data_IF_265481133858
#
_entry.id   IF_265481133858
#
_cell.length_a   1.000
_cell.length_b   1.000
_cell.length_c   1.000
_cell.angle_alpha   90.00
_cell.angle_beta   90.00
_cell.angle_gamma   90.00
#
_symmetry.space_group_name_H-M   'P 1'
#
loop_
_entity.id
_entity.type
_entity.pdbx_description
1 polymer ?
#
# COMPACT_ATOMS: atom_id res chain seq x y z
N UNK A 1 16.44 5.37 -7.05
CA UNK A 1 15.27 5.18 -6.90
C UNK A 1 14.97 5.61 -6.05
N UNK A 2 13.35 7.34 -5.61
CA UNK A 2 12.69 7.62 -4.12
C UNK A 2 11.76 6.26 -4.37
N UNK A 3 11.33 5.54 -3.52
CA UNK A 3 10.26 4.92 -3.26
C UNK A 3 9.15 5.56 -2.34
N UNK A 4 8.07 5.62 -2.41
CA UNK A 4 7.10 6.44 -1.12
C UNK A 4 6.33 4.94 -0.78
N UNK A 5 6.54 4.16 0.08
CA UNK A 5 5.48 3.08 0.66
C UNK A 5 4.49 3.91 1.57
N UNK A 6 3.37 3.78 1.25
CA UNK A 6 1.69 3.96 2.16
C UNK A 6 1.45 2.63 2.78
N UNK A 7 0.83 3.05 4.16
CA UNK A 7 0.55 1.62 4.64
C UNK A 7 0.51 1.02 5.79
N UNK A 8 0.74 0.19 6.46
CA UNK A 8 0.81 -0.41 8.16
C UNK A 8 2.02 -0.90 8.50
N UNK A 9 2.54 -0.78 9.22
CA UNK A 9 3.99 -1.57 9.95
C UNK A 9 3.61 -2.00 10.85
N UNK A 10 4.35 -2.72 11.36
CA UNK A 10 5.04 -2.89 12.98
C UNK A 10 3.95 -3.86 13.89
N UNK A 11 2.54 -4.07 13.08
CA UNK A 11 1.39 -5.11 13.39
C UNK A 11 1.59 -6.45 12.91
N UNK A 12 0.51 -7.77 13.91
CA UNK A 12 0.51 -8.59 12.93
C UNK A 12 -0.68 -8.82 12.18
N UNK A 13 -0.41 -7.85 10.77
CA UNK A 13 -1.51 -7.64 9.58
C UNK A 13 -1.29 -8.01 8.35
N UNK A 14 -1.85 -9.20 7.45
CA UNK A 14 -0.97 -9.16 6.57
C UNK A 14 -0.50 -8.44 5.41
N UNK A 15 -1.52 -6.93 4.98
CA UNK A 15 -1.12 -6.35 4.77
C UNK A 15 0.34 -5.78 5.30
N UNK A 16 0.61 -5.59 6.44
CA UNK A 16 1.46 -4.74 7.03
C UNK A 16 2.78 -5.88 7.24
N UNK A 17 2.42 -6.96 7.00
CA UNK A 17 3.90 -7.72 6.90
C UNK A 17 4.21 -8.14 5.40
N UNK A 18 3.16 -7.95 4.39
CA UNK A 18 3.91 -7.80 3.26
C UNK A 18 4.26 -6.11 2.94
N UNK A 19 4.09 -5.47 3.52
CA UNK A 19 4.90 -3.89 3.50
C UNK A 19 6.40 -4.06 4.17
N UNK A 20 6.12 -4.79 5.29
CA UNK A 20 7.18 -4.92 5.80
C UNK A 20 8.46 -5.61 5.06
N UNK A 21 8.64 -6.95 4.66
CA UNK A 21 9.40 -7.82 3.68
C UNK A 21 9.33 -7.01 2.33
N UNK A 22 8.69 -6.56 2.14
CA UNK A 22 9.16 -5.31 0.63
C UNK A 22 10.09 -4.26 0.83
N UNK A 23 10.04 -3.67 2.16
CA UNK A 23 10.44 -2.82 2.67
C UNK A 23 12.05 -3.40 2.74
N UNK A 24 12.18 -4.23 3.38
CA UNK A 24 13.29 -5.03 3.75
C UNK A 24 14.09 -5.49 2.73
N UNK A 25 13.59 -5.85 1.56
CA UNK A 25 14.20 -5.85 0.07
C UNK A 25 14.76 -4.81 -0.51
N UNK A 26 13.61 -3.57 -0.82
CA UNK A 26 13.97 -2.32 -1.50
C UNK A 26 14.91 -1.22 -0.91
N UNK A 27 15.02 -1.47 0.54
CA UNK A 27 16.13 -0.53 1.18
C UNK A 27 17.74 -0.77 0.38
N UNK A 28 17.87 -2.29 0.29
CA UNK A 28 18.95 -2.42 -0.20
C UNK A 28 19.61 -1.98 -1.70
N UNK A 29 18.55 -0.98 -2.61
CA UNK A 29 18.90 -0.87 -4.02
C UNK A 29 17.89 0.51 -4.20
N UNK A 30 17.42 1.17 -2.68
CA UNK A 30 16.26 2.37 -3.38
C UNK A 30 16.23 3.04 -1.80
N UNK A 31 15.68 4.13 -2.05
CA UNK A 31 15.70 5.26 -1.18
C UNK A 31 13.80 5.05 -1.25
N UNK A 32 13.72 4.94 0.67
CA UNK A 32 12.29 4.44 0.92
C UNK A 32 12.49 5.24 1.83
N UNK A 33 10.91 5.96 1.61
CA UNK A 33 10.44 6.38 2.44
C UNK A 33 8.63 5.84 2.63
N UNK A 34 8.47 6.06 4.14
CA UNK A 34 7.43 5.27 4.50
C UNK A 34 5.83 6.68 5.59
N UNK A 35 5.03 6.58 4.80
CA UNK A 35 3.42 7.22 5.40
C UNK A 35 2.70 5.92 5.75
N UNK A 36 2.67 6.08 7.09
CA UNK A 36 1.76 5.41 8.36
C UNK A 36 0.58 5.62 8.13
N UNK A 37 -0.39 5.01 7.16
CA UNK A 37 -1.87 4.72 7.37
C UNK A 37 -2.44 4.41 8.45
N UNK A 38 -3.50 5.42 8.98
CA UNK A 38 -4.15 5.15 10.59
C UNK A 38 -4.89 3.47 9.86
N UNK A 39 -4.62 2.69 11.80
CA UNK A 39 -5.34 1.44 11.21
C UNK A 39 -6.37 1.18 11.89
N UNK A 40 -8.05 1.00 11.20
CA UNK A 40 -9.26 1.12 11.09
C UNK A 40 -9.80 0.35 12.38
N UNK A 41 -8.91 -0.34 13.27
CA UNK A 41 -9.32 -0.87 14.36
C UNK A 41 -8.34 -0.36 15.41
N UNK A 42 -8.81 0.50 16.22
CA UNK A 42 -8.12 0.75 17.33
C UNK A 42 -7.63 0.01 18.36
N UNK A 43 -8.13 -1.17 18.70
CA UNK A 43 -7.46 -2.05 19.05
C UNK A 43 -6.86 -2.81 19.39
N UNK A 44 -5.81 -2.43 17.76
CA UNK A 44 -4.88 -3.32 17.04
C UNK A 44 -3.57 -2.55 17.08
N UNK A 45 -2.48 -2.64 17.66
CA UNK A 45 -1.58 -2.14 17.90
C UNK A 45 0.03 -2.85 18.00
N UNK A 46 1.07 -2.41 17.65
CA UNK A 46 2.45 -2.68 17.87
C UNK A 46 2.60 -3.66 19.22
N UNK A 47 2.14 -2.59 20.57
CA UNK A 47 2.44 -3.46 21.67
C UNK A 47 1.53 -4.78 21.92
N UNK A 48 0.26 -5.02 21.40
CA UNK A 48 -0.19 -5.78 21.33
C UNK A 48 -0.32 -7.22 20.20
N UNK A 49 -0.36 -6.31 19.42
CA UNK A 49 0.19 -7.44 18.05
C UNK A 49 1.37 -7.30 17.03
N UNK A 50 2.04 -7.82 18.39
CA UNK A 50 3.89 -7.54 17.33
C UNK A 50 3.71 -8.39 15.82
N UNK A 51 4.14 -7.64 15.05
CA UNK A 51 4.28 -8.47 14.08
C UNK A 51 5.22 -9.74 13.44
N UNK A 52 5.97 -10.15 14.89
CA UNK A 52 6.81 -11.33 14.46
C UNK A 52 8.35 -11.47 14.29
N UNK A 53 8.59 -9.99 13.62
CA UNK A 53 9.56 -9.95 12.49
C UNK A 53 10.94 -10.06 13.32
N UNK A 54 12.25 -10.66 13.43
CA UNK A 54 13.38 -10.10 14.03
C UNK A 54 13.70 -8.52 13.89
N UNK A 55 14.48 -8.41 15.16
CA UNK A 55 14.75 -6.83 15.38
C UNK A 55 15.42 -6.52 14.52
N UNK A 56 16.18 -6.90 13.72
CA UNK A 56 16.96 -6.62 12.79
C UNK A 56 16.38 -5.56 11.98
N UNK A 57 15.51 -6.26 11.19
CA UNK A 57 14.19 -6.18 10.37
C UNK A 57 13.40 -5.36 10.61
N UNK A 58 12.47 -5.53 12.28
CA UNK A 58 12.58 -4.10 13.12
C UNK A 58 12.65 -3.03 12.94
N UNK A 59 14.22 -2.89 13.04
CA UNK A 59 15.10 -1.59 13.21
C UNK A 59 14.88 -0.95 11.91
N UNK A 60 15.44 -1.74 10.87
CA UNK A 60 15.80 -1.05 9.89
C UNK A 60 14.28 -0.36 9.05
N UNK A 61 13.14 -0.83 9.69
CA UNK A 61 11.77 -0.78 9.43
C UNK A 61 11.72 0.74 9.96
N UNK A 62 11.83 0.51 11.06
CA UNK A 62 11.97 2.06 11.78
C UNK A 62 12.83 3.01 11.68
N UNK A 63 13.49 3.10 11.27
CA UNK A 63 14.98 4.14 10.42
C UNK A 63 14.05 4.84 9.80
N UNK A 64 13.20 4.15 8.37
CA UNK A 64 12.92 4.76 7.14
C UNK A 64 12.29 6.15 7.34
N UNK A 65 12.51 7.18 6.89
CA UNK A 65 12.30 8.33 6.55
C UNK A 65 10.73 8.53 6.29
N UNK A 66 10.04 9.78 7.41
CA UNK A 66 9.08 9.79 6.97
C UNK A 66 8.75 10.54 5.21
N UNK A 67 7.94 10.86 4.56
CA UNK A 67 7.71 11.30 3.33
C UNK A 67 7.92 12.88 3.33
N UNK A 68 8.08 13.62 2.84
CA UNK A 68 8.60 15.12 2.64
C UNK A 68 7.81 15.38 0.76
N UNK A 69 6.93 16.43 1.01
CA UNK A 69 6.21 17.63 0.41
C UNK A 69 6.86 18.07 -1.35
N UNK A 70 8.46 17.88 -0.45
CA UNK A 70 9.42 18.21 -1.42
C UNK A 70 10.32 17.51 -2.19
N UNK A 71 10.06 16.10 -2.14
CA UNK A 71 10.69 14.74 -2.58
C UNK A 71 9.74 14.68 -3.94
N UNK A 72 10.32 14.21 -5.06
CA UNK A 72 9.71 14.18 -5.94
C UNK A 72 9.79 12.37 -6.13
N UNK A 73 9.22 11.71 -5.67
CA UNK A 73 8.82 10.23 -5.91
C UNK A 73 8.91 10.09 -7.55
N UNK A 74 9.40 8.34 -7.78
CA UNK A 74 9.57 7.77 -8.59
C UNK A 74 8.31 6.62 -8.58
N UNK A 75 8.29 6.20 -7.14
CA UNK A 75 6.84 5.23 -7.07
C UNK A 75 6.55 5.61 -5.75
N UNK A 76 4.96 5.40 -5.96
CA UNK A 76 3.92 5.26 -4.93
C UNK A 76 3.46 4.24 -4.74
N UNK A 77 3.79 3.54 -3.63
CA UNK A 77 2.91 1.88 -3.51
C UNK A 77 1.80 2.00 -2.44
N UNK A 78 1.15 1.79 -2.49
CA UNK A 78 0.35 2.20 -1.01
C UNK A 78 -0.58 0.27 -1.19
N UNK A 79 -0.40 0.06 0.10
CA UNK A 79 -1.30 -1.40 0.58
C UNK A 79 -2.02 -0.71 2.28
N UNK A 80 -3.23 -0.38 1.79
CA UNK A 80 -4.06 -0.43 2.98
C UNK A 80 -5.50 -0.67 2.91
N UNK A 81 -6.13 -0.95 3.39
CA UNK A 81 -8.22 -1.09 3.46
C UNK A 81 -8.76 -0.23 3.95
N UNK A 82 -9.81 0.12 3.90
CA UNK A 82 -10.05 0.57 2.28
C UNK A 82 -9.46 1.09 1.16
N UNK A 83 -9.63 0.66 0.18
CA UNK A 83 -8.38 0.86 -0.90
C UNK A 83 -8.97 2.84 -1.20
N UNK A 84 -7.72 3.72 -1.23
CA UNK A 84 -7.52 4.76 -1.91
C UNK A 84 -6.71 5.03 -2.84
N UNK A 85 -7.05 5.76 -4.11
CA UNK A 85 -6.43 5.69 -5.11
C UNK A 85 -6.05 7.22 -4.95
N UNK A 86 -6.52 8.09 -4.23
CA UNK A 86 -5.97 9.62 -4.21
C UNK A 86 -4.24 9.46 -4.43
N UNK A 87 -3.94 10.46 -5.17
CA UNK A 87 -2.27 10.60 -4.66
C UNK A 87 -2.09 12.13 -4.38
N UNK A 88 -1.36 11.84 -2.76
CA UNK A 88 -1.22 13.05 -1.86
C UNK A 88 0.39 13.76 -2.11
N UNK A 89 1.37 12.63 -2.74
CA UNK A 89 2.78 13.07 -3.02
C UNK A 89 2.77 13.38 -4.55
N UNK A 90 3.81 14.09 -4.62
CA UNK A 90 3.90 14.23 -6.11
C UNK A 90 4.72 12.80 -6.68
N UNK A 91 4.45 11.81 -7.35
CA UNK A 91 5.07 10.80 -7.67
C UNK A 91 4.62 10.31 -9.39
N UNK A 92 5.64 9.91 -9.61
CA UNK A 92 5.31 9.53 -11.58
C UNK A 92 4.36 8.47 -12.01
N UNK A 93 4.25 7.39 -10.66
CA UNK A 93 3.45 6.04 -11.09
C UNK A 93 2.67 6.03 -9.29
N UNK A 94 1.24 5.38 -9.42
CA UNK A 94 0.92 5.13 -8.01
C UNK A 94 0.76 3.97 -8.59
N UNK A 95 1.25 2.57 -7.89
CA UNK A 95 0.50 1.43 -7.35
C UNK A 95 -0.45 1.33 -6.31
N UNK A 96 -1.33 0.73 -6.12
CA UNK A 96 -2.19 0.30 -5.47
C UNK A 96 -2.49 -1.14 -5.12
N UNK A 97 -1.92 -1.90 -3.88
CA UNK A 97 -2.04 -3.34 -3.85
C UNK A 97 -3.52 -3.37 -3.07
N UNK A 98 -4.50 -4.95 -3.86
CA UNK A 98 -5.76 -4.73 -3.70
C UNK A 98 -5.92 -5.46 -3.79
N UNK A 99 -6.61 -6.50 -2.97
CA UNK A 99 -7.51 -7.83 -3.01
C UNK A 99 -9.15 -7.96 -3.71
N UNK A 100 -9.97 -8.97 -4.06
CA UNK A 100 -10.87 -9.15 -3.99
C UNK A 100 -11.60 -10.69 -3.21
N UNK A 101 -11.49 -10.50 -2.13
CA UNK A 101 -11.85 -11.77 -1.71
C UNK A 101 -12.83 -12.83 -2.03
N UNK A 102 -14.36 -12.17 -2.09
CA UNK A 102 -15.57 -12.76 -2.38
C UNK A 102 -15.44 -12.51 -4.58
N UNK A 103 -14.21 -12.47 -4.85
CA UNK A 103 -14.29 -12.07 -5.95
C UNK A 103 -15.44 -10.54 -6.57
N UNK A 104 -15.71 -10.32 -5.90
CA UNK A 104 -16.83 -8.81 -6.15
C UNK A 104 -16.18 -7.89 -5.05
N UNK A 105 -16.14 -6.86 -5.57
CA UNK A 105 -15.49 -5.40 -4.94
C UNK A 105 -17.24 -4.40 -4.82
N UNK A 106 -17.30 -4.29 -3.49
CA UNK A 106 -18.33 -3.26 -3.65
C UNK A 106 -17.73 -2.02 -3.01
N UNK A 107 -18.77 -0.67 -3.17
CA UNK A 107 -18.30 0.32 -3.11
C UNK A 107 -17.44 0.81 -1.65
N UNK A 108 -18.03 -0.01 -0.44
CA UNK A 108 -17.32 -0.07 0.72
C UNK A 108 -15.71 -0.21 0.88
N UNK A 109 -15.37 -0.76 0.04
CA UNK A 109 -13.65 -1.50 -0.09
C UNK A 109 -13.00 -0.72 -0.80
N UNK A 110 -13.79 0.42 -1.24
CA UNK A 110 -12.42 1.99 -1.96
C UNK A 110 -13.33 3.19 -2.02
N UNK A 111 -12.66 3.92 -1.97
CA UNK A 111 -13.02 5.72 -1.26
C UNK A 111 -12.67 6.43 -2.25
N UNK A 112 -13.78 7.38 -2.74
CA UNK A 112 -13.71 8.47 -3.48
C UNK A 112 -13.08 7.90 -4.85
N UNK A 113 -13.51 6.78 -5.84
CA UNK A 113 -12.98 6.16 -6.65
C UNK A 113 -14.35 5.98 -7.74
N UNK A 114 -14.25 6.64 -9.04
CA UNK A 114 -14.41 6.45 -9.99
C UNK A 114 -13.92 5.07 -10.86
N UNK A 115 -13.95 3.79 -11.12
CA UNK A 115 -13.50 2.94 -12.15
C UNK A 115 -13.22 3.25 -13.27
N UNK A 116 -14.19 4.00 -14.13
CA UNK A 116 -13.57 4.26 -15.69
C UNK A 116 -13.09 6.26 -15.74
N UNK A 117 -12.77 6.55 -14.29
CA UNK A 117 -12.17 7.65 -14.64
C UNK A 117 -10.59 7.10 -14.06
N UNK A 118 -10.40 6.47 -13.42
CA UNK A 118 -9.20 5.57 -12.90
C UNK A 118 -8.26 4.86 -14.03
N UNK A 119 -8.77 4.28 -14.52
CA UNK A 119 -8.64 3.44 -16.11
C UNK A 119 -7.99 4.54 -17.28
N UNK A 120 -8.36 5.91 -17.13
CA UNK A 120 -7.70 6.62 -17.81
C UNK A 120 -6.64 6.90 -17.39
N UNK A 121 -6.08 6.87 -16.68
CA UNK A 121 -4.82 7.78 -15.64
C UNK A 121 -3.86 6.69 -16.01
N UNK A 122 -2.51 7.10 -17.29
CA UNK A 122 -1.76 6.04 -17.50
C UNK A 122 -0.33 5.65 -16.68
N UNK A 123 -0.88 6.37 -15.12
CA UNK A 123 0.61 5.78 -14.32
C UNK A 123 -0.18 5.80 -12.99
N UNK A 124 -1.40 4.86 -13.42
CA UNK A 124 -2.11 4.25 -12.23
C UNK A 124 -2.32 2.47 -12.44
N UNK A 125 -1.99 2.19 -11.34
CA UNK A 125 -1.90 0.35 -11.74
C UNK A 125 -2.34 -0.10 -10.32
N UNK A 126 -3.81 -1.11 -10.38
CA UNK A 126 -3.60 -2.45 -9.17
C UNK A 126 -2.67 -3.30 -9.29
N UNK A 127 -2.25 -3.45 -8.48
CA UNK A 127 -1.67 -4.68 -8.11
C UNK A 127 -1.87 -6.12 -7.49
N UNK A 128 -2.93 -6.77 -7.97
CA UNK A 128 -3.64 -7.84 -7.27
C UNK A 128 -3.12 -9.11 -7.35
N UNK A 129 -2.55 -10.13 -6.22
CA UNK A 129 -1.62 -11.01 -5.56
C UNK A 129 -2.14 -12.06 -6.53
N UNK A 130 -3.29 -12.35 -7.19
CA UNK A 130 -3.93 -13.46 -8.10
C UNK A 130 -4.49 -13.07 -8.87
N UNK A 131 -4.71 -13.54 -9.97
CA UNK A 131 -5.93 -13.57 -10.97
C UNK A 131 -7.38 -13.69 -10.62
N UNK A 132 -7.73 -14.44 -9.47
CA UNK A 132 -8.74 -14.29 -9.03
C UNK A 132 -9.14 -12.88 -8.24
N UNK A 133 -8.74 -11.93 -7.98
CA UNK A 133 -8.68 -10.62 -7.70
C UNK A 133 -8.70 -9.98 -8.58
N UNK A 134 -7.75 -9.96 -9.40
CA UNK A 134 -7.75 -9.30 -10.71
C UNK A 134 -9.38 -9.78 -11.87
N UNK A 135 -9.59 -10.54 -11.79
CA UNK A 135 -10.98 -11.02 -12.19
C UNK A 135 -12.31 -9.88 -11.37
N UNK A 136 -11.87 -9.53 -10.00
CA UNK A 136 -13.23 -8.97 -9.43
C UNK A 136 -12.72 -7.92 -9.49
N UNK A 137 -12.05 -6.96 -9.76
CA UNK A 137 -11.31 -5.42 -10.26
C UNK A 137 -12.08 -5.41 -11.58
N UNK A 138 -11.74 -6.03 -12.48
CA UNK A 138 -12.47 -6.17 -14.12
C UNK A 138 -13.96 -6.30 -13.80
N UNK A 139 -14.31 -7.12 -13.13
CA UNK A 139 -16.04 -7.11 -12.95
C UNK A 139 -17.11 -6.07 -12.38
N UNK A 140 -15.43 -5.00 -11.65
CA UNK A 140 -16.02 -3.73 -10.63
C UNK A 140 -16.04 -2.39 -11.84
N UNK A 141 -15.43 -2.80 -12.92
CA UNK A 141 -15.34 -1.93 -14.13
C UNK A 141 -14.01 -1.21 -13.93
N UNK A 142 -13.01 -1.92 -13.36
CA UNK A 142 -11.57 -1.39 -13.04
C UNK A 142 -11.44 -1.55 -14.81
N UNK A 143 -10.24 -1.09 -15.16
CA UNK A 143 -9.57 -1.49 -16.45
C UNK A 143 -8.09 -2.21 -16.64
#
# INVERSE_FOLDING_TARGET
>A
MNILIEGWRNINHSYALVNQWQINELVKSSNIFFRDIPFPNKNWNSKKNDSGLKDEIKDTIRKIQAPSINVDYDITYRISAPFNFDQKFNSKALFVFATTEYKNLTEEFYINCDPDKLGKKENFFIHTPSNWSKKGFLSAGFK
#
